data_IF_570314482925
#
_entry.id   IF_570314482925
#
_cell.length_a   1.000
_cell.length_b   1.000
_cell.length_c   1.000
_cell.angle_alpha   90.00
_cell.angle_beta   90.00
_cell.angle_gamma   90.00
#
_symmetry.space_group_name_H-M   'P 1'
#
loop_
_entity.id
_entity.type
_entity.pdbx_description
1 polymer ?
#
# COMPACT_ATOMS: atom_id res chain seq x y z
N UNK A 1 -38.08 -75.07 -44.02
CA UNK A 1 -37.25 -74.02 -44.33
C UNK A 1 -37.62 -72.49 -44.22
N UNK A 2 -37.88 -72.38 -42.83
CA UNK A 2 -37.76 -71.18 -42.50
C UNK A 2 -37.27 -70.75 -41.10
N UNK A 3 -35.82 -70.04 -40.94
CA UNK A 3 -35.30 -69.41 -39.70
C UNK A 3 -36.78 -68.72 -38.43
N UNK A 4 -36.45 -69.81 -37.67
CA UNK A 4 -36.76 -68.65 -35.73
C UNK A 4 -35.50 -68.29 -35.87
N UNK A 5 -34.90 -67.23 -35.81
CA UNK A 5 -33.51 -66.63 -35.29
C UNK A 5 -34.25 -66.28 -34.20
N UNK A 6 -33.46 -66.89 -33.13
CA UNK A 6 -33.22 -66.75 -31.41
C UNK A 6 -32.56 -65.58 -31.23
N UNK A 7 -33.40 -64.33 -31.13
CA UNK A 7 -32.90 -62.98 -30.92
C UNK A 7 -32.28 -63.48 -29.25
N UNK A 8 -31.77 -63.83 -28.96
CA UNK A 8 -30.60 -63.68 -27.62
C UNK A 8 -30.60 -62.33 -27.69
N UNK A 9 -31.67 -61.71 -26.38
CA UNK A 9 -31.72 -60.69 -25.90
C UNK A 9 -30.63 -60.05 -25.22
N UNK A 10 -29.37 -59.79 -26.20
CA UNK A 10 -27.92 -58.98 -25.40
C UNK A 10 -28.45 -58.07 -24.45
N UNK A 11 -28.08 -58.17 -22.99
CA UNK A 11 -28.49 -57.43 -22.14
C UNK A 11 -28.07 -55.93 -22.37
N UNK A 12 -28.81 -55.35 -22.88
CA UNK A 12 -28.41 -54.20 -23.23
C UNK A 12 -27.96 -53.61 -21.60
N UNK A 13 -26.73 -53.47 -20.58
CA UNK A 13 -26.11 -52.68 -20.15
C UNK A 13 -26.10 -50.85 -20.77
N UNK A 14 -27.52 -50.58 -19.92
CA UNK A 14 -27.74 -49.30 -19.73
C UNK A 14 -26.54 -48.86 -19.02
N UNK A 15 -25.49 -48.68 -19.95
CA UNK A 15 -24.29 -47.67 -19.47
C UNK A 15 -24.95 -45.95 -18.99
N UNK A 16 -25.50 -46.12 -17.76
CA UNK A 16 -26.03 -45.33 -17.40
C UNK A 16 -24.67 -44.27 -17.20
N UNK A 17 -24.78 -43.44 -18.03
CA UNK A 17 -23.61 -42.22 -18.31
C UNK A 17 -24.01 -41.21 -17.11
N UNK A 18 -23.78 -41.81 -16.21
CA UNK A 18 -23.85 -41.02 -15.01
C UNK A 18 -23.09 -39.62 -15.17
N UNK A 19 -23.87 -38.34 -15.50
CA UNK A 19 -23.78 -37.30 -15.91
C UNK A 19 -23.32 -36.61 -14.46
N UNK A 20 -21.83 -36.56 -14.59
CA UNK A 20 -21.20 -35.99 -12.80
C UNK A 20 -21.08 -34.76 -13.11
N UNK A 21 -22.41 -34.17 -12.88
CA UNK A 21 -22.66 -32.24 -12.87
C UNK A 21 -21.46 -31.92 -11.61
N UNK A 22 -20.19 -31.69 -11.91
CA UNK A 22 -19.42 -30.76 -11.51
C UNK A 22 -20.06 -29.57 -11.15
N UNK A 23 -20.30 -29.36 -10.00
CA UNK A 23 -20.84 -27.77 -9.11
C UNK A 23 -19.44 -27.27 -9.07
N UNK A 24 -19.01 -26.09 -9.88
CA UNK A 24 -17.93 -24.56 -9.47
C UNK A 24 -18.30 -24.18 -8.24
N UNK A 25 -18.50 -24.34 -6.86
CA UNK A 25 -18.48 -23.38 -5.56
C UNK A 25 -17.85 -21.97 -6.37
N UNK A 26 -18.01 -21.29 -6.71
CA UNK A 26 -17.86 -19.88 -7.21
C UNK A 26 -17.67 -18.94 -5.30
N UNK A 27 -16.51 -18.77 -4.91
CA UNK A 27 -16.83 -17.71 -3.45
C UNK A 27 -16.05 -16.66 -4.91
N UNK A 28 -17.02 -15.56 -4.30
CA UNK A 28 -17.12 -14.22 -4.46
C UNK A 28 -16.13 -13.82 -3.71
N UNK A 29 -14.80 -13.82 -3.13
CA UNK A 29 -14.16 -13.16 -2.33
C UNK A 29 -14.26 -11.45 -2.72
N UNK A 30 -15.05 -10.57 -1.55
CA UNK A 30 -15.10 -9.33 -1.47
C UNK A 30 -13.79 -8.77 -1.52
N UNK A 31 -13.00 -8.23 -2.57
CA UNK A 31 -11.56 -7.70 -2.39
C UNK A 31 -11.71 -6.38 -0.98
N UNK A 32 -11.49 -6.69 -0.17
CA UNK A 32 -11.11 -5.75 0.55
C UNK A 32 -9.73 -5.06 0.96
N UNK A 33 -9.17 -4.22 0.28
CA UNK A 33 -7.93 -3.55 0.09
C UNK A 33 -7.78 -3.06 1.25
N UNK A 34 -6.52 -3.53 2.37
CA UNK A 34 -6.20 -3.05 3.33
C UNK A 34 -4.97 -3.27 3.26
N UNK A 35 -4.47 -1.63 3.25
CA UNK A 35 -2.90 -1.53 3.43
C UNK A 35 -2.33 -1.94 4.67
N UNK A 36 -1.35 -2.65 5.29
CA UNK A 36 -1.07 -3.92 6.64
C UNK A 36 -0.14 -2.71 7.56
N UNK A 37 0.60 -1.18 7.23
CA UNK A 37 1.56 -0.64 8.66
C UNK A 37 2.44 0.04 7.89
N UNK A 38 2.19 1.71 7.77
CA UNK A 38 3.49 2.43 8.05
C UNK A 38 3.55 3.62 8.67
N UNK A 39 4.33 4.08 9.76
CA UNK A 39 4.87 5.05 10.50
C UNK A 39 5.99 5.13 10.16
N UNK A 40 6.12 6.23 9.37
CA UNK A 40 7.61 6.90 9.66
C UNK A 40 7.32 8.31 10.42
N UNK A 41 7.49 8.04 11.71
CA UNK A 41 7.89 9.31 12.66
C UNK A 41 9.65 9.93 12.01
N UNK A 42 9.94 10.82 11.94
CA UNK A 42 11.46 11.36 11.06
C UNK A 42 11.68 12.83 12.25
N UNK A 43 12.49 12.75 13.01
CA UNK A 43 12.86 13.53 13.54
C UNK A 43 13.61 14.38 12.24
N UNK A 44 13.65 16.29 12.22
CA UNK A 44 14.42 16.92 11.74
C UNK A 44 14.79 17.94 12.43
N UNK A 45 16.43 18.07 12.17
CA UNK A 45 17.32 19.26 13.00
C UNK A 45 16.86 20.66 12.29
N UNK A 46 16.61 21.34 13.05
CA UNK A 46 16.44 22.63 12.87
C UNK A 46 17.47 23.43 12.11
N UNK A 47 18.87 23.23 12.12
CA UNK A 47 20.01 23.53 11.30
C UNK A 47 19.90 22.50 10.05
N UNK A 48 19.32 21.54 9.66
CA UNK A 48 19.11 20.77 8.28
C UNK A 48 18.20 20.90 7.67
N UNK A 49 17.39 21.65 7.51
CA UNK A 49 16.42 22.05 7.18
C UNK A 49 15.34 20.71 6.06
N UNK A 50 15.92 20.02 5.88
CA UNK A 50 15.33 19.14 5.06
C UNK A 50 15.62 17.05 5.58
N UNK A 51 14.52 17.02 5.32
CA UNK A 51 14.27 15.02 5.95
C UNK A 51 14.09 14.78 4.83
N UNK A 52 14.25 13.74 4.39
CA UNK A 52 13.79 12.34 3.46
C UNK A 52 12.61 11.86 4.10
N UNK A 53 11.87 11.71 2.90
CA UNK A 53 10.59 10.79 3.11
C UNK A 53 10.81 9.32 2.38
N UNK A 54 10.90 8.32 3.37
CA UNK A 54 10.81 6.68 3.05
C UNK A 54 9.51 7.14 2.36
N UNK A 55 9.78 5.80 0.97
CA UNK A 55 8.44 5.40 0.13
C UNK A 55 7.82 4.34 1.48
N UNK A 56 6.51 4.88 1.79
CA UNK A 56 5.92 3.79 2.60
C UNK A 56 5.81 2.61 1.52
N UNK A 57 5.87 1.23 2.30
CA UNK A 57 5.68 0.12 1.53
C UNK A 57 3.87 -0.15 1.69
N UNK A 58 3.39 -1.25 1.22
CA UNK A 58 1.99 -1.17 0.75
C UNK A 58 2.14 -2.65 0.42
N UNK A 59 1.01 -3.56 0.93
CA UNK A 59 0.54 -4.83 0.29
C UNK A 59 -1.19 -4.70 0.05
N UNK A 60 -1.29 -5.47 -1.07
CA UNK A 60 -3.00 -6.18 -0.65
C UNK A 60 -3.09 -6.98 -0.34
N UNK A 61 -4.45 -7.38 0.24
CA UNK A 61 -4.88 -8.71 0.88
C UNK A 61 -6.12 -9.17 0.35
N UNK A 62 -6.53 -10.28 -0.55
CA UNK A 62 -7.62 -10.57 -1.02
C UNK A 62 -8.04 -10.44 -2.25
N UNK A 63 -6.59 -9.39 -2.80
CA UNK A 63 -7.18 -8.98 -4.43
C UNK A 63 -5.67 -9.59 -5.00
N UNK A 64 -5.23 -10.51 -5.70
CA UNK A 64 -4.22 -11.09 -6.09
C UNK A 64 -3.97 -10.67 -7.19
N UNK A 65 -4.89 -9.83 -8.31
CA UNK A 65 -4.76 -9.25 -9.49
C UNK A 65 -4.63 -7.65 -9.40
N UNK A 66 -4.64 -7.04 -7.82
CA UNK A 66 -4.75 -5.84 -7.74
C UNK A 66 -2.77 -5.07 -8.51
N UNK A 67 -3.07 -3.89 -8.92
CA UNK A 67 -2.35 -3.25 -9.45
C UNK A 67 -1.72 -2.09 -8.40
N UNK A 68 -0.69 -1.18 -8.29
CA UNK A 68 -0.80 0.04 -7.62
C UNK A 68 -0.72 0.71 -8.89
N UNK A 69 -1.37 2.17 -8.08
CA UNK A 69 -1.93 3.14 -9.04
C UNK A 69 -1.18 4.34 -8.77
N UNK A 70 -1.32 4.82 -7.58
CA UNK A 70 -0.80 6.01 -7.36
C UNK A 70 -0.30 6.62 -6.08
N UNK A 71 0.66 6.70 -5.03
CA UNK A 71 -0.09 7.38 -4.20
C UNK A 71 -0.35 9.10 -3.95
N UNK A 72 -1.67 9.33 -3.42
CA UNK A 72 -2.02 10.91 -3.05
C UNK A 72 -2.19 11.53 -1.82
N UNK A 73 -1.77 12.91 -2.35
CA UNK A 73 -1.55 13.52 -1.23
C UNK A 73 -3.27 13.70 -0.54
N UNK A 74 -3.52 13.38 0.79
CA UNK A 74 -4.58 13.84 1.49
C UNK A 74 -4.58 14.98 2.34
N UNK A 75 -3.49 14.98 2.99
CA UNK A 75 -3.18 16.36 3.96
C UNK A 75 -1.62 16.84 4.00
N UNK A 76 -1.98 18.51 3.77
CA UNK A 76 -0.61 18.79 3.82
C UNK A 76 -0.10 19.37 4.94
N UNK A 77 1.30 19.22 5.05
CA UNK A 77 1.68 20.14 6.12
C UNK A 77 0.77 21.29 6.60
N UNK A 78 0.88 21.39 8.01
CA UNK A 78 0.69 23.04 8.63
C UNK A 78 1.22 23.74 9.39
N UNK A 79 2.34 22.49 9.86
CA UNK A 79 3.43 22.99 11.13
C UNK A 79 4.31 23.78 10.48
N UNK A 80 4.24 24.38 9.57
CA UNK A 80 5.12 24.93 8.73
C UNK A 80 6.16 24.66 8.03
N UNK A 81 6.17 23.74 7.00
CA UNK A 81 7.33 23.03 6.74
C UNK A 81 6.29 22.94 5.27
N UNK A 82 7.09 22.07 3.91
CA UNK A 82 6.60 22.39 2.58
C UNK A 82 6.94 20.43 2.09
N UNK A 83 6.30 19.97 1.89
CA UNK A 83 6.51 18.75 1.30
C UNK A 83 6.68 19.00 -0.32
N UNK A 84 8.05 18.31 -1.23
CA UNK A 84 8.90 18.92 -2.48
C UNK A 84 8.90 17.58 -2.94
N UNK A 85 8.73 17.20 -3.87
CA UNK A 85 9.34 16.45 -5.09
C UNK A 85 10.44 16.73 -5.85
N UNK A 86 11.41 16.72 -6.11
CA UNK A 86 12.14 17.03 -7.21
C UNK A 86 12.39 18.75 -7.15
N UNK A 87 12.53 19.09 -6.24
CA UNK A 87 12.70 21.08 -5.68
C UNK A 87 11.26 21.25 -5.89
N UNK A 88 9.77 20.78 -6.19
CA UNK A 88 8.85 21.42 -6.63
C UNK A 88 7.74 21.36 -5.30
N UNK A 89 7.06 22.06 -4.81
CA UNK A 89 5.88 21.94 -3.85
C UNK A 89 4.48 21.39 -4.55
N UNK A 90 4.53 19.75 -3.31
CA UNK A 90 3.37 19.31 -3.65
C UNK A 90 1.75 19.77 -3.39
N UNK A 91 0.82 19.96 -3.72
CA UNK A 91 -0.51 20.18 -3.43
C UNK A 91 -1.58 19.07 -2.96
N UNK A 92 -2.52 19.67 -2.47
CA UNK A 92 -3.35 18.91 -2.09
C UNK A 92 -4.04 17.86 -3.24
N UNK A 93 -4.23 16.89 -2.86
CA UNK A 93 -4.90 15.97 -3.95
C UNK A 93 -4.12 15.44 -4.72
N UNK A 94 -2.78 15.83 -4.59
CA UNK A 94 -1.38 15.27 -5.67
C UNK A 94 -1.96 13.91 -5.73
N UNK A 95 -1.56 13.05 -7.17
CA UNK A 95 -1.32 11.92 -7.40
C UNK A 95 0.51 12.00 -7.58
N UNK A 96 0.88 10.77 -7.16
CA UNK A 96 2.14 10.74 -6.94
C UNK A 96 2.31 9.49 -7.37
N UNK A 97 4.01 9.21 -8.61
CA UNK A 97 4.24 7.31 -8.52
C UNK A 97 5.17 7.09 -7.68
N UNK A 98 5.90 5.91 -7.54
CA UNK A 98 6.35 5.20 -7.15
C UNK A 98 7.95 6.17 -7.00
N UNK A 99 8.35 6.60 -8.26
CA UNK A 99 9.55 7.27 -8.20
C UNK A 99 9.42 8.62 -8.20
N UNK A 100 8.55 9.34 -8.04
CA UNK A 100 8.36 10.91 -7.43
C UNK A 100 8.37 10.29 -5.61
N UNK A 101 7.27 9.52 -5.30
CA UNK A 101 7.22 9.54 -3.54
C UNK A 101 8.75 9.21 -3.07
N UNK A 102 9.69 8.49 -3.56
CA UNK A 102 11.17 8.10 -3.16
C UNK A 102 11.58 9.27 -3.22
N UNK A 103 11.48 10.26 -3.96
CA UNK A 103 12.21 11.57 -4.14
C UNK A 103 11.60 12.76 -3.37
N UNK A 104 10.25 12.45 -2.38
CA UNK A 104 9.77 13.27 -1.44
C UNK A 104 10.50 13.64 -0.33
N UNK A 105 10.93 15.26 0.22
CA UNK A 105 11.29 15.87 0.61
C UNK A 105 10.34 16.61 1.46
N UNK A 106 10.48 16.63 2.93
CA UNK A 106 10.15 17.70 3.61
C UNK A 106 11.13 19.29 3.74
N UNK A 107 10.88 19.80 3.43
CA UNK A 107 11.40 21.22 3.49
C UNK A 107 10.73 22.01 4.92
N UNK A 108 12.00 21.99 5.80
CA UNK A 108 10.99 23.08 7.00
C UNK A 108 11.44 24.82 6.39
N UNK A 109 10.32 25.44 6.82
CA UNK A 109 10.60 27.16 6.52
C UNK A 109 10.99 27.23 7.91
N UNK A 110 11.86 28.42 8.34
CA UNK A 110 13.07 29.35 9.18
C UNK A 110 12.14 29.78 10.44
N UNK A 111 10.61 29.33 10.37
CA UNK A 111 10.07 29.72 11.45
C UNK A 111 9.21 28.63 12.33
N UNK A 112 9.02 27.40 12.15
CA UNK A 112 9.01 26.28 13.24
C UNK A 112 9.64 25.68 14.16
N UNK A 113 8.87 25.80 15.77
CA UNK A 113 9.08 25.31 16.44
C UNK A 113 7.97 23.94 17.27
N UNK A 114 7.24 23.54 16.10
CA UNK A 114 6.42 22.57 16.48
C UNK A 114 6.72 20.86 15.70
N UNK A 115 6.15 20.18 16.08
CA UNK A 115 5.66 18.76 15.04
C UNK A 115 4.43 18.87 13.61
N UNK A 116 4.62 18.39 12.96
CA UNK A 116 4.17 19.11 11.81
C UNK A 116 3.96 17.31 11.40
N UNK A 117 2.65 17.36 10.21
CA UNK A 117 2.40 15.99 10.05
C UNK A 117 1.62 16.22 8.33
N UNK A 118 1.95 14.96 7.34
CA UNK A 118 0.97 14.92 6.37
C UNK A 118 0.56 13.60 5.92
N UNK A 119 -0.51 13.59 5.46
CA UNK A 119 -1.35 12.23 4.97
C UNK A 119 -1.39 12.18 3.64
N UNK A 120 -2.02 10.69 3.02
CA UNK A 120 -1.99 10.34 2.17
C UNK A 120 -2.50 9.19 1.79
N UNK A 121 -2.78 8.30 0.69
CA UNK A 121 -3.72 7.43 0.25
C UNK A 121 -3.09 6.42 -1.00
N UNK A 122 -3.35 5.38 -0.82
CA UNK A 122 -2.31 4.27 -1.93
C UNK A 122 -3.71 3.83 -2.47
N UNK A 123 -3.65 4.37 -3.79
CA UNK A 123 -4.62 3.74 -4.74
C UNK A 123 -4.00 2.55 -5.32
N UNK A 124 -5.04 1.87 -5.72
CA UNK A 124 -4.89 0.56 -6.47
C UNK A 124 -5.82 0.09 -7.63
N UNK A 125 -6.02 -0.90 -8.42
CA UNK A 125 -7.21 -0.88 -9.57
C UNK A 125 -8.33 -1.76 -8.39
N UNK A 126 -7.66 -1.95 -7.44
CA UNK A 126 -9.22 -2.53 -6.50
C UNK A 126 -9.50 -1.67 -5.38
N UNK A 127 -9.11 -0.54 -4.93
CA UNK A 127 -9.50 0.25 -4.19
C UNK A 127 -8.55 1.44 -3.59
N UNK A 128 -9.22 2.15 -2.61
CA UNK A 128 -8.16 3.48 -2.02
C UNK A 128 -7.82 2.94 -0.66
N UNK A 129 -6.52 2.48 0.13
CA UNK A 129 -5.98 2.44 1.42
C UNK A 129 -6.60 3.60 2.34
N UNK A 130 -6.85 3.16 3.50
CA UNK A 130 -6.60 3.98 4.69
C UNK A 130 -5.95 4.93 4.63
N UNK A 131 -5.98 6.23 5.21
CA UNK A 131 -4.63 7.38 4.86
C UNK A 131 -4.04 6.73 6.09
N UNK A 132 -2.64 7.32 5.56
CA UNK A 132 -1.51 6.95 6.11
C UNK A 132 -0.92 8.14 6.51
N UNK A 133 -0.05 8.20 7.74
CA UNK A 133 -0.08 9.77 8.73
C UNK A 133 1.64 9.78 8.48
N UNK A 134 2.46 10.75 7.96
CA UNK A 134 3.82 10.92 7.90
C UNK A 134 4.07 11.77 9.61
N UNK A 135 4.46 11.78 10.66
CA UNK A 135 4.46 12.40 11.80
C UNK A 135 6.15 13.18 11.89
N UNK A 136 5.95 14.20 11.55
CA UNK A 136 7.57 15.02 11.79
C UNK A 136 7.76 15.45 13.10
N UNK A 137 8.64 15.57 13.39
CA UNK A 137 9.15 16.57 14.67
C UNK A 137 10.33 16.75 14.50
N UNK A 138 10.10 18.39 14.62
CA UNK A 138 11.13 18.94 14.78
C UNK A 138 12.03 19.42 15.85
N UNK A 139 13.34 18.95 16.31
CA UNK A 139 14.10 19.04 17.51
C UNK A 139 14.88 20.12 17.13
N UNK A 140 14.70 21.00 18.43
CA UNK A 140 15.52 22.06 18.03
C UNK A 140 16.69 22.11 19.56
N UNK A 141 17.84 22.01 18.54
CA UNK A 141 18.85 21.67 19.57
C UNK A 141 19.23 22.97 20.01
N UNK A 142 20.03 23.30 21.40
CA UNK A 142 20.12 24.36 21.62
C UNK A 142 21.71 24.36 22.19
N UNK A 143 22.45 23.41 21.88
CA UNK A 143 23.98 23.44 21.91
C UNK A 143 24.25 21.88 21.55
N UNK A 144 25.17 21.81 20.76
CA UNK A 144 26.12 20.68 20.60
C UNK A 144 25.96 19.52 21.08
N UNK A 145 25.46 18.49 20.78
CA UNK A 145 25.01 16.58 21.03
C UNK A 145 23.73 16.97 20.82
N UNK A 146 23.37 16.69 19.45
CA UNK A 146 21.78 16.82 19.60
C UNK A 146 21.75 14.75 19.28
N UNK A 147 21.75 13.90 20.05
CA UNK A 147 21.68 12.57 19.64
C UNK A 147 20.77 12.24 19.17
N UNK A 148 19.29 12.33 19.29
CA UNK A 148 17.91 12.96 18.35
C UNK A 148 18.37 13.41 16.67
N UNK A 149 19.25 14.09 16.71
CA UNK A 149 19.19 14.64 15.54
C UNK A 149 20.17 13.58 14.55
N UNK A 150 20.70 12.45 15.00
CA UNK A 150 21.51 11.53 14.50
C UNK A 150 20.19 10.12 14.37
N UNK A 151 19.69 10.51 12.44
CA UNK A 151 18.61 9.63 12.07
C UNK A 151 18.69 8.12 12.74
N UNK A 152 17.99 8.09 13.77
CA UNK A 152 17.24 6.28 14.23
C UNK A 152 17.00 5.73 13.15
N UNK A 153 17.75 4.79 12.03
CA UNK A 153 16.96 4.13 11.31
C UNK A 153 16.28 3.25 11.79
N UNK A 154 14.75 3.36 12.29
CA UNK A 154 13.83 2.37 12.47
C UNK A 154 14.69 0.86 11.99
N UNK A 155 15.40 0.43 12.98
CA UNK A 155 15.39 -1.33 12.30
C UNK A 155 13.63 -2.34 12.50
N UNK A 156 13.36 -2.42 11.50
CA UNK A 156 12.81 -3.48 11.67
C UNK A 156 12.90 -4.81 11.87
N UNK A 157 12.70 -4.81 12.65
CA UNK A 157 13.12 -6.59 12.92
C UNK A 157 11.62 -7.67 12.38
N UNK A 158 12.51 -8.11 11.12
CA UNK A 158 11.70 -8.95 10.64
C UNK A 158 11.92 -10.64 11.59
N UNK A 159 10.97 -10.96 12.50
CA UNK A 159 10.91 -12.29 12.98
C UNK A 159 10.94 -13.58 11.87
N UNK A 160 12.25 -14.35 11.92
CA UNK A 160 12.13 -14.96 10.58
C UNK A 160 10.86 -15.88 10.59
#
# INVERSE_FOLDING_TARGET
MKNVSSVTQDSYDVNVVQVATTTVAITTTTCTCTVVSHAVAKNICRNDKFVFIETPAFRTTGCPDSSFTSYRITQLPNGGGTLKVDGTAVTLNQDLTKEQMAKLVYELNDSVTSADNAKFTVRTSCGTSSAYNINITVVTCESDGCSDCVTTTVTTTTTP
#
